data_IF_145042542375
#
_entry.id   IF_145042542375
#
_cell.length_a   1.000
_cell.length_b   1.000
_cell.length_c   1.000
_cell.angle_alpha   90.00
_cell.angle_beta   90.00
_cell.angle_gamma   90.00
#
_symmetry.space_group_name_H-M   'P 1'
#
loop_
_entity.id
_entity.type
_entity.pdbx_description
1 polymer ?
#
# COMPACT_ATOMS: atom_id res chain seq x y z
N UNK A 1 21.96 39.23 -3.30
CA UNK A 1 22.03 38.27 -2.91
C UNK A 1 21.74 36.66 -4.07
N UNK A 2 22.20 35.90 -4.50
CA UNK A 2 22.01 35.09 -5.86
C UNK A 2 21.54 34.13 -4.77
N UNK A 3 20.34 33.44 -4.68
CA UNK A 3 19.67 32.50 -4.61
C UNK A 3 20.26 31.13 -5.35
N UNK A 4 20.80 30.37 -4.63
CA UNK A 4 21.28 28.64 -5.07
C UNK A 4 20.74 28.00 -5.51
N UNK A 5 19.93 27.85 -6.52
CA UNK A 5 19.02 26.91 -6.87
C UNK A 5 19.25 25.18 -6.18
N UNK A 6 18.84 24.83 -5.59
CA UNK A 6 18.62 23.08 -5.31
C UNK A 6 18.67 22.39 -6.85
N UNK A 7 19.46 21.51 -6.92
CA UNK A 7 19.51 20.60 -7.95
C UNK A 7 18.06 20.55 -8.56
N UNK A 8 17.05 19.63 -7.99
CA UNK A 8 16.04 18.64 -7.95
C UNK A 8 14.84 20.37 -8.57
N UNK A 9 15.09 21.70 -8.00
CA UNK A 9 14.26 22.04 -8.27
C UNK A 9 14.60 22.92 -9.79
N UNK A 10 15.92 23.03 -10.47
CA UNK A 10 16.14 22.78 -11.98
C UNK A 10 15.45 22.10 -12.95
N UNK A 11 15.47 20.78 -12.39
CA UNK A 11 14.75 19.66 -13.25
C UNK A 11 13.71 19.40 -13.21
N UNK A 12 12.48 20.42 -12.27
CA UNK A 12 10.92 20.16 -12.39
C UNK A 12 10.72 21.37 -12.89
N UNK A 13 11.34 22.23 -13.48
CA UNK A 13 11.05 23.32 -14.09
C UNK A 13 11.83 23.56 -15.38
N UNK A 14 12.52 22.68 -15.83
CA UNK A 14 13.23 22.08 -16.95
C UNK A 14 12.05 21.28 -17.68
N UNK A 15 11.60 20.53 -17.03
CA UNK A 15 10.64 19.25 -17.42
C UNK A 15 9.24 20.03 -17.61
N UNK A 16 8.94 21.08 -17.05
CA UNK A 16 7.74 21.59 -17.63
C UNK A 16 8.39 22.61 -19.11
N UNK A 17 9.38 23.44 -19.24
CA UNK A 17 9.54 23.76 -20.46
C UNK A 17 10.10 22.80 -21.83
N UNK A 18 10.24 21.85 -21.09
CA UNK A 18 10.27 20.81 -22.37
C UNK A 18 9.13 20.20 -22.35
N UNK A 19 8.18 20.13 -21.58
CA UNK A 19 7.00 19.73 -21.92
C UNK A 19 5.72 20.90 -22.59
N UNK A 20 5.93 22.05 -22.75
CA UNK A 20 5.70 23.16 -23.02
C UNK A 20 6.45 23.69 -24.48
N UNK A 21 7.31 23.74 -24.94
CA UNK A 21 8.25 23.37 -26.24
C UNK A 21 7.45 22.34 -26.91
N UNK A 22 7.60 21.07 -26.50
CA UNK A 22 6.81 20.07 -27.46
C UNK A 22 5.10 20.55 -28.04
N UNK A 23 4.32 21.26 -27.06
CA UNK A 23 3.36 21.32 -27.65
C UNK A 23 3.29 23.11 -28.25
N UNK A 24 4.09 23.76 -28.55
CA UNK A 24 4.36 25.14 -28.82
C UNK A 24 3.21 25.02 -30.07
N UNK A 25 3.27 24.10 -30.52
CA UNK A 25 2.71 24.22 -32.41
C UNK A 25 1.75 23.97 -32.47
N UNK A 26 0.99 23.13 -31.44
CA UNK A 26 -0.24 23.07 -31.33
C UNK A 26 -1.02 23.42 -30.13
N UNK A 27 -0.43 23.97 -29.82
CA UNK A 27 -1.19 24.88 -28.46
C UNK A 27 -1.01 26.24 -28.30
N UNK A 28 -1.83 27.60 -28.29
CA UNK A 28 -2.22 28.62 -28.21
C UNK A 28 -1.52 28.96 -26.75
N UNK A 29 -1.98 28.39 -26.06
CA UNK A 29 -1.79 28.44 -24.57
C UNK A 29 0.07 27.95 -24.00
N UNK A 30 0.55 26.87 -24.38
CA UNK A 30 1.67 26.69 -24.38
C UNK A 30 2.66 27.88 -24.95
N UNK A 31 2.12 28.37 -25.83
CA UNK A 31 3.23 29.54 -26.64
C UNK A 31 2.81 30.85 -26.26
N UNK A 32 1.77 31.06 -25.51
CA UNK A 32 1.49 32.40 -24.28
C UNK A 32 2.74 31.98 -22.99
N UNK A 33 2.56 30.61 -22.23
CA UNK A 33 3.29 30.46 -21.22
C UNK A 33 4.74 30.65 -21.78
N UNK A 34 5.36 29.76 -22.62
CA UNK A 34 6.54 29.90 -23.05
C UNK A 34 7.45 31.78 -23.37
N UNK A 35 6.21 32.12 -24.18
CA UNK A 35 6.19 33.88 -24.02
C UNK A 35 6.28 34.52 -22.88
N UNK A 36 6.02 34.74 -22.21
CA UNK A 36 5.69 34.80 -20.66
C UNK A 36 6.67 34.20 -19.80
N UNK A 37 7.08 33.12 -19.81
CA UNK A 37 8.20 32.73 -18.60
C UNK A 37 9.72 33.31 -18.92
N UNK A 38 9.76 33.92 -20.34
CA UNK A 38 11.15 34.40 -20.42
C UNK A 38 11.44 36.01 -19.99
N UNK A 39 12.75 35.75 -19.02
CA UNK A 39 12.51 37.29 -18.17
C UNK A 39 13.09 38.42 -19.49
N UNK A 40 12.96 38.39 -20.52
CA UNK A 40 13.63 39.52 -20.95
C UNK A 40 12.44 40.98 -21.38
N UNK A 41 11.42 40.58 -21.51
CA UNK A 41 10.32 41.92 -21.82
C UNK A 41 8.82 41.79 -20.61
N UNK A 42 9.39 43.04 -19.59
CA UNK A 42 8.19 43.48 -19.06
C UNK A 42 7.00 42.76 -18.54
N UNK A 43 7.44 41.44 -17.67
CA UNK A 43 6.00 40.76 -17.48
C UNK A 43 5.08 41.13 -16.37
N UNK A 44 4.28 41.59 -16.49
CA UNK A 44 2.90 41.85 -15.48
C UNK A 44 2.85 40.74 -14.50
N UNK A 45 2.94 39.86 -14.58
CA UNK A 45 3.14 38.87 -13.49
C UNK A 45 3.89 37.71 -13.04
N UNK A 46 4.55 37.99 -12.18
CA UNK A 46 5.99 37.42 -11.74
C UNK A 46 5.76 35.86 -10.95
N UNK A 47 4.25 35.78 -11.09
CA UNK A 47 4.16 34.07 -10.81
C UNK A 47 4.01 33.36 -11.54
N UNK A 48 3.96 33.86 -13.10
CA UNK A 48 4.17 32.46 -14.21
C UNK A 48 6.05 32.08 -14.39
N UNK A 49 6.96 32.63 -13.69
CA UNK A 49 8.32 33.10 -13.47
C UNK A 49 8.88 31.77 -12.32
N UNK A 50 7.84 31.35 -11.93
CA UNK A 50 7.59 30.09 -10.46
C UNK A 50 6.51 28.99 -10.68
N UNK A 51 6.40 28.87 -11.70
CA UNK A 51 6.05 27.25 -12.09
C UNK A 51 6.89 26.46 -12.91
N UNK A 52 6.42 24.87 -12.05
CA UNK A 52 7.43 24.17 -12.50
C UNK A 52 6.03 22.79 -12.62
N UNK A 53 6.46 21.64 -12.94
CA UNK A 53 5.76 20.30 -12.94
C UNK A 53 5.63 19.71 -10.66
N UNK A 54 5.20 19.63 -10.62
CA UNK A 54 4.55 18.84 -9.24
C UNK A 54 5.10 18.01 -8.90
N UNK A 55 6.64 18.53 -7.87
CA UNK A 55 7.38 17.02 -7.26
C UNK A 55 6.59 15.96 -7.10
N UNK A 56 5.39 16.29 -6.23
CA UNK A 56 4.81 15.27 -5.68
C UNK A 56 3.41 14.39 -6.24
N UNK A 57 3.11 15.24 -7.84
CA UNK A 57 2.20 14.96 -8.71
C UNK A 57 2.91 15.12 -9.70
N UNK A 58 3.27 14.39 -10.99
CA UNK A 58 3.46 15.33 -12.32
C UNK A 58 2.45 15.35 -12.95
N UNK A 59 1.10 15.11 -13.13
CA UNK A 59 0.04 15.40 -13.46
C UNK A 59 -0.71 17.00 -13.26
N UNK A 60 0.37 17.65 -11.83
CA UNK A 60 -0.10 19.24 -11.71
C UNK A 60 0.99 20.05 -12.19
N UNK A 61 0.47 21.53 -12.39
CA UNK A 61 1.39 22.37 -12.15
C UNK A 61 1.58 23.04 -10.79
N UNK A 62 2.79 23.30 -10.43
CA UNK A 62 2.97 23.65 -9.09
C UNK A 62 3.44 25.17 -9.26
N UNK A 63 2.69 25.93 -8.50
CA UNK A 63 2.80 27.33 -8.75
C UNK A 63 3.05 28.07 -7.59
N UNK A 64 2.95 29.34 -7.43
CA UNK A 64 3.10 30.85 -5.85
C UNK A 64 2.28 31.86 -7.02
N UNK A 65 1.75 32.49 -6.10
CA UNK A 65 0.62 33.79 -6.47
C UNK A 65 1.65 34.50 -5.77
N UNK A 66 1.54 35.76 -6.56
CA UNK A 66 2.15 36.50 -6.08
C UNK A 66 2.38 37.02 -4.59
N UNK A 67 1.58 37.46 -4.26
CA UNK A 67 1.59 37.38 -2.46
C UNK A 67 2.19 36.70 -2.16
N UNK A 68 2.19 35.76 -2.38
CA UNK A 68 2.87 34.65 -1.76
C UNK A 68 4.25 34.70 -1.75
N UNK A 69 4.54 35.11 -3.58
CA UNK A 69 5.72 35.55 -3.54
C UNK A 69 6.59 36.43 -2.84
N UNK A 70 5.99 37.57 -2.99
CA UNK A 70 6.25 38.70 -1.72
C UNK A 70 6.43 38.18 -0.27
N UNK A 71 5.59 37.76 0.55
CA UNK A 71 5.40 36.77 1.51
C UNK A 71 6.95 35.78 1.75
N UNK A 72 7.28 34.97 0.74
CA UNK A 72 8.10 34.18 0.76
C UNK A 72 9.73 35.15 0.63
N UNK A 73 9.56 35.90 0.12
CA UNK A 73 10.86 36.65 -0.78
C UNK A 73 11.34 37.68 0.61
N UNK A 74 10.21 38.38 1.95
CA UNK A 74 10.42 39.39 2.91
C UNK A 74 10.66 38.32 3.65
N UNK A 75 10.30 36.77 3.67
CA UNK A 75 11.12 36.31 5.04
C UNK A 75 12.48 35.20 4.60
N UNK A 76 12.76 35.67 3.19
CA UNK A 76 14.15 35.29 3.26
C UNK A 76 13.90 33.42 2.40
N UNK A 77 12.72 32.93 2.69
CA UNK A 77 12.14 31.57 2.45
C UNK A 77 12.13 31.12 0.41
N UNK A 78 12.73 29.63 0.29
CA UNK A 78 13.08 29.47 -0.57
C UNK A 78 11.76 29.28 -1.69
N UNK A 79 11.15 30.11 -2.72
CA UNK A 79 10.36 29.71 -3.86
C UNK A 79 9.81 28.63 -4.30
N UNK A 80 10.90 28.04 -4.45
CA UNK A 80 10.48 26.06 -5.37
C UNK A 80 10.79 24.94 -4.07
N UNK A 81 11.05 25.26 -3.24
CA UNK A 81 10.50 24.05 -1.69
C UNK A 81 10.08 24.27 -0.86
N UNK A 82 9.09 25.65 -1.01
CA UNK A 82 8.20 26.33 0.26
C UNK A 82 7.23 25.03 0.29
N UNK A 83 6.94 24.68 1.36
CA UNK A 83 5.07 23.92 1.15
C UNK A 83 3.91 24.55 1.09
N UNK A 84 4.15 26.32 0.92
CA UNK A 84 3.35 27.14 0.23
C UNK A 84 2.66 27.07 -0.90
N UNK A 85 3.68 25.77 -1.87
CA UNK A 85 2.95 26.51 -2.90
C UNK A 85 1.55 25.50 -3.61
N UNK A 86 1.53 26.18 -4.59
CA UNK A 86 -0.33 25.22 -4.57
C UNK A 86 0.12 24.60 -5.85
N UNK A 87 -0.85 23.02 -5.84
CA UNK A 87 -0.49 22.38 -6.91
C UNK A 87 -1.45 21.71 -7.07
N UNK A 88 -2.21 22.12 -8.92
CA UNK A 88 -3.49 22.21 -9.40
C UNK A 88 -3.34 21.56 -11.07
N UNK A 89 -4.37 20.64 -11.03
CA UNK A 89 -4.41 20.04 -12.38
C UNK A 89 -4.06 21.69 -13.35
N UNK A 90 -3.64 20.91 -14.60
CA UNK A 90 -3.00 21.84 -15.88
C UNK A 90 -4.14 22.86 -16.99
N UNK A 91 -5.45 22.33 -16.54
CA UNK A 91 -6.88 23.31 -17.28
C UNK A 91 -6.72 24.42 -15.89
N UNK A 92 -7.38 23.89 -14.48
CA UNK A 92 -7.54 24.41 -13.73
C UNK A 92 -6.42 25.60 -13.44
N UNK A 93 -5.03 25.44 -13.88
CA UNK A 93 -3.76 25.99 -13.79
C UNK A 93 -4.01 27.41 -14.60
N UNK A 94 -4.69 27.15 -16.02
CA UNK A 94 -4.76 27.72 -17.03
C UNK A 94 -6.09 28.79 -17.26
N UNK A 95 -7.29 28.24 -16.29
CA UNK A 95 -8.43 28.90 -15.97
C UNK A 95 -7.69 29.70 -15.28
N UNK A 96 -7.07 29.66 -14.31
CA UNK A 96 -6.53 30.60 -12.51
C UNK A 96 -5.74 32.02 -13.66
N UNK A 97 -4.72 31.96 -14.57
CA UNK A 97 -4.05 32.76 -14.77
C UNK A 97 -4.86 33.02 -16.54
N UNK A 98 -5.02 32.70 -17.62
CA UNK A 98 -5.59 33.36 -18.08
C UNK A 98 -6.99 33.68 -18.59
N UNK A 99 -7.67 35.18 -18.21
CA UNK A 99 -9.34 35.00 -18.23
C UNK A 99 -10.07 34.89 -19.57
N UNK A 100 -9.34 34.65 -20.27
CA UNK A 100 -10.36 35.36 -22.00
C UNK A 100 -9.84 33.84 -22.81
N UNK A 101 -8.95 32.48 -22.67
CA UNK A 101 -8.77 32.17 -23.08
C UNK A 101 -9.98 31.09 -23.23
N UNK A 102 -10.17 30.41 -24.88
CA UNK A 102 -11.35 29.56 -25.16
C UNK A 102 -11.17 28.27 -23.91
N UNK A 103 -12.53 27.48 -23.58
CA UNK A 103 -12.42 26.37 -22.98
C UNK A 103 -12.10 24.82 -23.58
N UNK A 104 -11.92 25.02 -25.19
CA UNK A 104 -11.58 24.29 -26.17
C UNK A 104 -9.95 24.84 -26.00
N UNK A 105 -9.52 25.81 -26.04
CA UNK A 105 -7.99 26.24 -25.97
C UNK A 105 -7.35 25.04 -24.64
N UNK A 106 -8.40 25.21 -23.36
CA UNK A 106 -7.88 24.66 -22.08
C UNK A 106 -7.63 23.18 -22.05
N UNK A 107 -8.95 22.84 -22.47
CA UNK A 107 -8.83 21.38 -22.78
C UNK A 107 -7.71 20.61 -23.70
N UNK A 108 -7.18 21.40 -24.74
CA UNK A 108 -6.02 21.00 -25.72
C UNK A 108 -5.23 20.88 -24.86
N UNK A 109 -4.84 21.97 -24.09
CA UNK A 109 -3.21 22.07 -23.34
C UNK A 109 -3.30 21.04 -22.51
N UNK A 110 -4.56 20.71 -21.68
CA UNK A 110 -4.10 19.62 -20.74
C UNK A 110 -4.14 18.38 -21.09
N UNK A 111 -5.16 18.53 -22.45
CA UNK A 111 -4.92 16.94 -22.87
C UNK A 111 -3.40 16.78 -23.81
N UNK A 112 -2.59 17.59 -24.33
CA UNK A 112 -1.61 17.93 -24.68
C UNK A 112 -0.29 17.68 -23.49
N UNK A 113 -0.83 18.26 -22.54
CA UNK A 113 0.37 17.80 -21.72
C UNK A 113 0.27 17.00 -20.79
N UNK A 114 -0.81 16.14 -20.66
CA UNK A 114 -0.98 14.65 -20.34
C UNK A 114 -0.24 14.32 -21.28
N UNK A 115 -0.51 13.83 -22.57
CA UNK A 115 0.50 13.10 -23.51
C UNK A 115 1.58 13.34 -23.78
N UNK A 116 1.87 14.34 -23.55
CA UNK A 116 3.90 14.19 -23.83
C UNK A 116 3.86 14.04 -22.06
N UNK A 117 3.32 13.68 -21.25
CA UNK A 117 4.08 13.62 -20.04
C UNK A 117 4.04 11.46 -19.56
N UNK A 118 2.18 11.03 -20.64
CA UNK A 118 3.16 10.02 -20.88
C UNK A 118 3.97 9.53 -21.95
N UNK A 119 4.16 10.14 -22.53
CA UNK A 119 5.03 10.33 -23.86
C UNK A 119 6.69 10.13 -23.32
N UNK A 120 6.72 10.92 -21.91
CA UNK A 120 8.10 10.70 -21.39
C UNK A 120 8.64 9.41 -21.76
N UNK A 121 9.82 9.33 -22.44
CA UNK A 121 10.28 8.03 -23.16
C UNK A 121 10.81 7.31 -22.03
N UNK A 122 9.45 6.10 -21.46
CA UNK A 122 9.83 5.13 -20.45
C UNK A 122 10.41 4.14 -21.19
N UNK A 123 11.18 3.27 -20.32
CA UNK A 123 11.97 1.82 -20.92
C UNK A 123 11.92 1.15 -19.68
N UNK A 124 11.09 0.03 -20.16
CA UNK A 124 11.30 -1.32 -19.26
C UNK A 124 12.45 -2.28 -19.82
N UNK A 125 13.33 -2.31 -18.59
CA UNK A 125 14.50 -3.01 -18.50
C UNK A 125 14.13 -4.16 -17.80
N UNK A 126 14.90 -5.75 -17.92
CA UNK A 126 14.56 -7.12 -17.01
C UNK A 126 16.05 -7.32 -16.37
N UNK A 127 16.42 -7.04 -14.82
CA UNK A 127 17.77 -7.14 -14.58
C UNK A 127 17.70 -8.41 -13.47
N UNK A 128 18.87 -8.87 -13.48
CA UNK A 128 19.26 -10.18 -12.80
C UNK A 128 20.59 -10.03 -11.82
N UNK A 129 20.86 -10.89 -11.08
CA UNK A 129 21.90 -10.80 -10.27
C UNK A 129 22.02 -9.43 -9.76
N UNK A 130 23.43 -9.37 -9.88
CA UNK A 130 23.98 -8.29 -8.98
C UNK A 130 23.43 -6.84 -9.67
N UNK A 131 22.90 -6.88 -10.96
CA UNK A 131 22.30 -5.48 -11.33
C UNK A 131 20.80 -5.03 -10.78
N UNK A 132 20.06 -6.00 -9.86
CA UNK A 132 19.01 -5.60 -9.01
C UNK A 132 19.49 -4.63 -7.95
N UNK A 133 20.26 -4.77 -7.01
CA UNK A 133 21.02 -3.71 -6.30
C UNK A 133 20.34 -2.03 -6.20
N UNK A 134 21.26 -1.67 -7.29
CA UNK A 134 20.78 -0.23 -7.67
C UNK A 134 19.71 0.13 -7.57
N UNK A 135 18.50 -0.83 -8.08
CA UNK A 135 17.00 -0.42 -7.94
C UNK A 135 16.16 -0.49 -7.08
N UNK A 136 16.59 -1.20 -6.34
CA UNK A 136 16.19 -0.90 -4.40
C UNK A 136 16.82 0.03 -3.66
N UNK A 137 18.08 0.68 -3.96
CA UNK A 137 18.26 1.92 -2.71
C UNK A 137 17.83 2.50 -3.20
N UNK A 138 17.78 3.65 -2.88
CA UNK A 138 16.55 5.10 -3.08
C UNK A 138 17.13 5.95 -3.81
N UNK A 139 18.51 5.97 -3.98
CA UNK A 139 19.39 6.79 -4.79
C UNK A 139 18.97 7.04 -6.16
N UNK A 140 18.39 5.86 -6.80
CA UNK A 140 17.85 5.92 -8.22
C UNK A 140 16.91 6.22 -8.47
N UNK A 141 15.43 6.47 -7.55
CA UNK A 141 14.51 6.84 -7.33
C UNK A 141 13.84 8.10 -8.40
N UNK A 142 13.06 8.21 -9.25
CA UNK A 142 12.57 9.46 -9.75
C UNK A 142 12.57 10.02 -8.74
N UNK A 143 11.97 10.02 -7.83
CA UNK A 143 11.31 10.45 -6.07
C UNK A 143 10.76 9.43 -5.23
N UNK A 144 10.73 9.99 -3.97
CA UNK A 144 10.07 8.94 -2.96
C UNK A 144 8.59 8.83 -2.92
N UNK A 145 7.70 9.02 -3.42
CA UNK A 145 6.44 9.05 -3.60
C UNK A 145 5.46 7.47 -3.77
N UNK A 146 5.03 7.34 -3.84
CA UNK A 146 4.03 6.25 -4.12
C UNK A 146 4.41 4.71 -3.10
N UNK A 147 4.06 3.79 -3.71
CA UNK A 147 4.50 2.67 -3.09
C UNK A 147 5.85 2.15 -3.31
N UNK A 148 6.44 2.73 -4.21
CA UNK A 148 7.69 2.99 -4.08
C UNK A 148 8.48 3.72 -3.17
N UNK A 149 8.17 4.41 -3.07
CA UNK A 149 8.75 5.80 -1.44
C UNK A 149 8.38 5.12 0.09
N UNK A 150 7.25 4.17 -0.48
CA UNK A 150 6.89 3.27 1.22
C UNK A 150 7.56 2.19 1.12
N UNK A 151 8.22 1.46 0.19
CA UNK A 151 9.12 0.31 0.62
C UNK A 151 10.06 0.58 1.51
N UNK A 152 9.75 -0.49 2.56
CA UNK A 152 11.26 -0.37 3.82
C UNK A 152 12.68 -1.25 2.75
N UNK A 153 12.48 -1.76 2.03
CA UNK A 153 13.72 -2.11 1.34
C UNK A 153 14.89 -1.16 0.86
N UNK A 154 14.10 0.00 0.58
CA UNK A 154 14.67 1.40 0.21
C UNK A 154 16.07 1.61 0.77
N UNK A 155 16.25 1.38 2.11
CA UNK A 155 17.21 1.81 3.09
C UNK A 155 18.65 1.13 2.93
N UNK A 156 19.68 1.53 3.69
CA UNK A 156 20.95 0.89 3.09
C UNK A 156 21.10 -0.42 3.77
N UNK A 157 20.29 -0.49 5.23
CA UNK A 157 20.49 -1.61 6.11
C UNK A 157 19.79 -2.64 4.93
N UNK A 158 18.87 -2.52 4.44
CA UNK A 158 18.41 -4.00 4.12
C UNK A 158 19.13 -4.52 2.27
N UNK A 159 19.86 -3.45 1.98
CA UNK A 159 20.56 -3.83 0.68
C UNK A 159 21.48 -5.36 0.64
N UNK A 160 21.82 -5.51 1.92
CA UNK A 160 22.18 -7.10 2.44
C UNK A 160 21.02 -8.27 2.31
N UNK A 161 19.49 -7.90 2.19
CA UNK A 161 18.55 -8.96 2.31
C UNK A 161 18.28 -9.12 0.72
N UNK A 162 19.09 -8.29 -0.30
CA UNK A 162 18.71 -8.85 -1.62
C UNK A 162 19.31 -9.86 -1.84
N UNK A 163 20.06 -10.63 -1.47
CA UNK A 163 20.86 -12.13 -1.67
C UNK A 163 20.28 -12.97 -2.07
N UNK A 164 19.12 -13.05 -1.07
CA UNK A 164 17.88 -14.09 -2.08
C UNK A 164 17.32 -13.72 -3.25
N UNK A 165 17.44 -12.70 -3.60
CA UNK A 165 16.81 -12.41 -5.41
C UNK A 165 18.15 -12.47 -6.06
N UNK A 166 19.53 -11.88 -5.91
CA UNK A 166 20.40 -11.43 -6.67
C UNK A 166 21.02 -13.16 -6.74
N UNK A 167 21.27 -14.04 -5.62
CA UNK A 167 21.93 -15.43 -5.92
C UNK A 167 20.99 -16.38 -6.49
N UNK A 168 19.80 -15.66 -6.90
CA UNK A 168 19.04 -17.12 -7.48
C UNK A 168 18.59 -16.26 -8.67
N UNK A 169 19.13 -15.98 -9.73
CA UNK A 169 19.14 -15.19 -11.02
C UNK A 169 18.35 -15.66 -11.95
N UNK A 170 18.33 -17.27 -12.06
CA UNK A 170 17.70 -18.22 -12.59
C UNK A 170 16.55 -18.11 -12.73
N UNK A 171 15.75 -18.06 -11.20
CA UNK A 171 14.44 -18.00 -10.66
C UNK A 171 13.87 -16.59 -10.47
N UNK A 172 14.92 -15.40 -10.35
CA UNK A 172 14.25 -14.45 -9.83
C UNK A 172 14.83 -13.32 -10.60
N UNK A 173 14.08 -12.38 -11.35
CA UNK A 173 14.61 -11.41 -12.02
C UNK A 173 13.97 -9.78 -11.52
N UNK A 174 14.14 -8.30 -11.91
CA UNK A 174 13.49 -7.53 -11.31
C UNK A 174 13.12 -6.71 -13.05
N UNK A 175 12.27 -6.54 -13.22
CA UNK A 175 11.60 -5.45 -14.42
C UNK A 175 11.73 -3.96 -13.26
N UNK A 176 11.96 -3.26 -14.19
CA UNK A 176 12.63 -1.72 -13.86
C UNK A 176 11.76 -1.02 -14.86
N UNK A 177 11.17 0.08 -14.63
CA UNK A 177 10.78 1.33 -15.50
C UNK A 177 11.56 2.43 -15.45
N UNK A 178 12.19 3.22 -16.17
CA UNK A 178 13.15 3.82 -16.16
C UNK A 178 13.00 5.12 -17.09
N UNK A 179 12.74 6.31 -16.68
CA UNK A 179 12.92 7.40 -17.50
C UNK A 179 13.87 7.91 -17.91
N UNK A 180 13.91 8.62 -18.79
CA UNK A 180 15.52 9.16 -19.82
C UNK A 180 16.66 9.16 -19.47
N UNK A 181 16.25 9.51 -18.20
CA UNK A 181 17.30 9.85 -17.61
C UNK A 181 18.14 8.93 -16.48
N UNK A 182 17.64 7.47 -16.90
CA UNK A 182 17.63 6.50 -16.02
C UNK A 182 17.74 7.03 -14.40
N UNK A 183 16.62 7.63 -13.78
CA UNK A 183 16.10 7.64 -12.78
C UNK A 183 14.76 6.49 -12.65
N UNK A 184 14.89 5.63 -11.39
CA UNK A 184 13.58 4.56 -11.56
C UNK A 184 11.97 4.99 -11.11
N UNK A 185 11.11 4.70 -12.13
CA UNK A 185 9.54 5.43 -11.76
C UNK A 185 9.18 4.22 -11.08
N UNK A 186 9.49 3.10 -11.01
CA UNK A 186 8.84 1.45 -10.61
C UNK A 186 9.43 0.65 -10.94
N UNK A 187 9.24 -0.39 -10.06
CA UNK A 187 9.96 -2.22 -10.25
C UNK A 187 8.50 -3.00 -9.56
N UNK A 188 8.83 -4.09 -10.05
CA UNK A 188 8.28 -5.45 -9.48
C UNK A 188 9.61 -6.37 -10.02
N UNK A 189 9.30 -7.27 -8.83
CA UNK A 189 9.79 -8.58 -9.13
C UNK A 189 9.72 -9.71 -10.05
N UNK A 190 10.12 -10.39 -11.26
CA UNK A 190 9.64 -11.95 -11.50
C UNK A 190 10.14 -12.66 -11.54
N UNK A 191 8.90 -13.95 -11.16
CA UNK A 191 9.41 -15.19 -11.08
C UNK A 191 9.25 -15.77 -12.34
N UNK A 192 10.16 -17.17 -12.11
CA UNK A 192 10.25 -18.26 -13.43
C UNK A 192 10.10 -19.68 -12.43
N UNK A 193 8.93 -20.29 -12.45
CA UNK A 193 8.37 -20.85 -11.79
C UNK A 193 8.12 -22.13 -12.79
N UNK A 194 8.87 -22.69 -13.44
CA UNK A 194 8.92 -24.03 -14.26
C UNK A 194 8.22 -23.13 -15.48
N UNK A 195 7.08 -23.85 -16.38
CA UNK A 195 6.42 -22.66 -17.36
C UNK A 195 5.65 -21.56 -17.22
N UNK A 196 5.30 -21.48 -15.62
CA UNK A 196 4.97 -20.08 -14.85
C UNK A 196 5.37 -18.93 -15.03
N UNK A 197 5.50 -17.85 -15.29
CA UNK A 197 5.85 -16.49 -14.86
C UNK A 197 4.98 -15.42 -14.12
N UNK A 198 5.31 -15.06 -13.26
CA UNK A 198 5.14 -14.33 -12.14
C UNK A 198 5.43 -13.05 -11.93
N UNK A 199 4.67 -11.82 -12.32
CA UNK A 199 5.01 -10.78 -11.70
C UNK A 199 4.53 -10.17 -10.42
N UNK A 200 5.21 -10.09 -9.20
CA UNK A 200 5.24 -9.74 -7.84
C UNK A 200 4.09 -8.27 -7.98
N UNK A 201 3.61 -7.72 -6.87
CA UNK A 201 4.06 -6.29 -6.63
C UNK A 201 4.72 -5.47 -7.12
N UNK A 202 3.40 -4.61 -7.46
CA UNK A 202 4.12 -3.27 -8.69
C UNK A 202 4.56 -2.00 -7.99
N UNK A 203 5.48 -1.61 -7.65
CA UNK A 203 5.69 -0.47 -6.65
C UNK A 203 6.56 0.45 -7.90
N UNK A 204 6.13 1.77 -7.62
CA UNK A 204 5.75 2.77 -8.53
C UNK A 204 5.60 4.24 -7.54
N UNK A 205 6.21 5.38 -8.22
CA UNK A 205 6.13 6.41 -7.88
C UNK A 205 5.14 7.15 -7.69
N UNK A 206 4.25 6.64 -8.50
CA UNK A 206 2.49 7.11 -8.26
C UNK A 206 1.79 6.11 -8.98
N UNK A 207 1.49 5.04 -8.30
CA UNK A 207 0.47 3.59 -8.75
C UNK A 207 -0.33 3.78 -9.08
N UNK A 208 -1.26 5.18 -9.47
CA UNK A 208 -2.91 5.30 -10.58
C UNK A 208 -1.89 5.31 -11.97
N UNK A 209 -0.76 6.02 -11.95
CA UNK A 209 -0.34 6.80 -13.34
C UNK A 209 0.68 5.31 -14.17
N UNK A 210 1.12 4.53 -13.04
CA UNK A 210 2.25 3.75 -13.73
C UNK A 210 1.98 2.44 -13.43
N UNK A 211 1.01 1.92 -12.58
CA UNK A 211 0.52 0.38 -12.72
C UNK A 211 -0.03 -0.46 -13.83
N UNK A 212 -0.76 0.08 -14.77
CA UNK A 212 -1.15 0.07 -15.81
C UNK A 212 0.19 -0.46 -17.08
N UNK A 213 1.31 0.19 -17.29
CA UNK A 213 2.28 0.19 -17.69
C UNK A 213 2.90 -1.30 -17.38
N UNK A 214 3.08 -1.46 -16.34
CA UNK A 214 3.51 -2.89 -15.86
C UNK A 214 2.17 -3.99 -15.90
N UNK A 215 1.27 -3.97 -15.61
CA UNK A 215 0.38 -5.00 -16.03
C UNK A 215 0.60 -5.36 -17.44
N UNK A 216 0.28 -4.55 -18.63
CA UNK A 216 0.69 -4.05 -19.68
C UNK A 216 1.78 -4.59 -20.54
N UNK A 217 2.95 -4.76 -19.71
CA UNK A 217 4.12 -5.50 -20.01
C UNK A 217 3.54 -7.02 -19.66
N UNK A 218 3.63 -7.14 -18.19
CA UNK A 218 3.20 -8.20 -18.20
C UNK A 218 2.43 -9.56 -19.39
N UNK A 219 1.09 -8.65 -19.91
CA UNK A 219 0.17 -9.66 -20.40
C UNK A 219 0.88 -9.59 -21.56
N UNK A 220 1.58 -8.13 -22.18
CA UNK A 220 2.54 -8.81 -23.53
C UNK A 220 3.58 -9.52 -23.72
N UNK A 221 4.07 -9.45 -22.28
CA UNK A 221 5.49 -11.10 -22.53
C UNK A 221 4.88 -12.26 -21.43
N UNK A 222 3.62 -12.67 -21.59
CA UNK A 222 3.22 -13.69 -20.81
C UNK A 222 3.44 -13.64 -19.42
N UNK A 223 3.21 -12.79 -18.81
CA UNK A 223 3.42 -13.05 -16.71
C UNK A 223 2.46 -13.08 -16.35
N UNK A 224 1.81 -13.80 -15.42
CA UNK A 224 0.94 -13.73 -14.48
C UNK A 224 1.22 -12.40 -13.29
N UNK A 225 0.26 -11.41 -13.12
CA UNK A 225 0.28 -10.33 -12.13
C UNK A 225 -0.95 -10.08 -11.10
N UNK A 226 0.41 -10.18 -9.67
CA UNK A 226 -0.98 -10.06 -8.57
C UNK A 226 -2.86 -9.01 -9.00
N UNK A 227 -3.59 -9.79 -8.89
CA UNK A 227 -5.01 -9.22 -9.09
C UNK A 227 -5.18 -7.74 -7.95
N UNK A 228 -4.76 -8.19 -6.88
CA UNK A 228 -4.79 -6.77 -6.14
C UNK A 228 -3.47 -6.46 -5.40
N UNK A 229 -3.11 -5.01 -5.74
CA UNK A 229 -1.63 -4.96 -5.20
C UNK A 229 -1.10 -4.46 -3.68
N UNK A 230 -1.57 -5.40 -2.94
CA UNK A 230 -1.45 -5.68 -1.46
C UNK A 230 -0.70 -6.71 -1.00
N UNK A 231 -0.20 -6.38 0.48
CA UNK A 231 0.82 -7.73 0.76
C UNK A 231 0.01 -9.04 1.46
N UNK A 232 -1.24 -8.90 1.23
CA UNK A 232 -2.09 -9.98 1.46
C UNK A 232 -2.46 -10.74 1.36
N UNK A 233 -2.13 -10.22 -0.51
CA UNK A 233 -2.89 -11.15 -1.52
C UNK A 233 -1.99 -11.96 -2.32
N UNK A 234 -1.94 -12.99 -2.09
CA UNK A 234 -1.13 -14.24 -2.65
C UNK A 234 -1.40 -14.53 -3.10
N UNK A 235 -2.38 -14.95 -3.59
CA UNK A 235 -3.49 -16.29 -4.42
C UNK A 235 -3.51 -15.80 -5.52
N UNK A 236 -4.24 -15.18 -5.82
CA UNK A 236 -5.31 -14.48 -6.96
C UNK A 236 -4.16 -13.64 -7.87
N UNK A 237 -4.08 -14.52 -9.13
CA UNK A 237 -3.25 -13.56 -10.52
C UNK A 237 -4.28 -13.43 -11.20
N UNK A 238 -3.98 -12.23 -12.44
CA UNK A 238 -4.32 -11.87 -13.46
C UNK A 238 -3.26 -11.89 -15.03
N UNK A 239 -3.98 -12.22 -15.69
CA UNK A 239 -3.50 -12.13 -16.94
C UNK A 239 -4.49 -12.37 -18.00
N UNK A 240 -3.89 -11.25 -19.17
CA UNK A 240 -5.30 -10.62 -20.45
C UNK A 240 -6.95 -10.89 -19.30
N UNK A 241 -6.74 -10.28 -18.80
CA UNK A 241 -8.37 -10.19 -18.26
C UNK A 241 -8.82 -11.36 -17.78
N UNK A 242 -8.13 -12.38 -17.39
CA UNK A 242 -8.41 -13.60 -16.62
C UNK A 242 -7.81 -13.67 -15.59
N UNK A 243 -8.71 -13.91 -14.08
CA UNK A 243 -7.89 -14.16 -12.82
C UNK A 243 -8.24 -15.55 -12.74
N UNK A 244 -7.22 -15.77 -12.30
CA UNK A 244 -6.96 -17.71 -11.75
C UNK A 244 -6.61 -17.53 -10.40
N UNK A 245 -6.56 -18.83 -9.44
CA UNK A 245 -6.56 -19.02 -7.92
C UNK A 245 -4.91 -19.90 -8.42
N UNK A 246 -3.81 -19.78 -7.23
CA UNK A 246 -2.85 -20.18 -8.19
C UNK A 246 -2.13 -20.82 -6.80
N UNK A 247 -1.85 -22.30 -6.03
CA UNK A 247 -0.92 -22.23 -5.07
C UNK A 247 0.62 -22.60 -5.91
N UNK A 248 1.69 -21.71 -5.72
CA UNK A 248 2.81 -22.00 -6.46
C UNK A 248 3.86 -22.29 -5.46
N UNK A 249 5.07 -22.95 -5.64
CA UNK A 249 5.67 -23.36 -5.05
C UNK A 249 7.40 -22.91 -6.00
N UNK A 250 7.95 -22.72 -4.93
CA UNK A 250 9.80 -21.61 -5.96
C UNK A 250 11.06 -22.82 -5.11
N UNK A 251 11.44 -23.51 -5.62
CA UNK A 251 12.67 -24.36 -5.13
C UNK A 251 13.97 -23.45 -5.29
N UNK A 252 14.45 -22.89 -4.55
CA UNK A 252 15.94 -22.19 -4.50
C UNK A 252 16.66 -23.05 -4.53
N UNK A 253 18.15 -22.36 -4.96
CA UNK A 253 19.35 -23.18 -4.73
C UNK A 253 20.23 -22.64 -3.68
N UNK A 254 20.13 -21.30 -3.58
CA UNK A 254 20.68 -20.19 -2.45
C UNK A 254 19.66 -19.69 -1.64
N UNK A 255 19.63 -20.18 -0.37
CA UNK A 255 18.52 -20.08 0.48
C UNK A 255 19.00 -19.65 1.77
N UNK A 256 20.22 -20.25 2.66
CA UNK A 256 20.81 -19.74 3.51
C UNK A 256 21.31 -18.66 4.01
N UNK A 257 20.37 -17.65 4.19
CA UNK A 257 20.78 -16.20 4.63
C UNK A 257 20.78 -15.69 5.57
N UNK A 258 21.57 -15.17 6.48
CA UNK A 258 21.40 -14.14 7.62
C UNK A 258 20.24 -13.47 7.79
N UNK A 259 20.01 -12.59 6.56
CA UNK A 259 18.76 -11.99 6.48
C UNK A 259 17.93 -12.49 5.27
N UNK A 260 16.85 -11.85 5.06
CA UNK A 260 15.67 -12.11 4.29
C UNK A 260 15.15 -10.51 3.63
N UNK A 261 14.93 -10.28 2.33
CA UNK A 261 13.71 -9.70 1.83
C UNK A 261 12.28 -9.49 2.48
N UNK A 262 11.82 -8.25 2.59
CA UNK A 262 10.84 -8.37 2.54
C UNK A 262 9.96 -8.84 1.41
N UNK A 263 8.89 -9.98 1.60
CA UNK A 263 8.16 -10.38 0.48
C UNK A 263 7.01 -10.13 0.62
N UNK A 264 6.59 -9.63 -0.37
CA UNK A 264 4.59 -9.71 -0.99
C UNK A 264 4.07 -10.84 -1.13
N UNK A 265 4.48 -11.83 -1.94
CA UNK A 265 3.89 -12.67 -2.30
C UNK A 265 4.23 -14.35 -1.78
N UNK A 266 5.49 -14.49 -2.06
CA UNK A 266 6.15 -15.85 -1.70
C UNK A 266 7.02 -15.49 0.14
N UNK A 267 5.90 -15.74 0.84
CA UNK A 267 6.10 -15.16 2.09
C UNK A 267 6.71 -16.47 3.12
N UNK A 268 6.06 -17.42 2.71
CA UNK A 268 6.42 -18.77 3.49
C UNK A 268 7.31 -19.20 2.81
N UNK A 269 8.18 -19.83 3.71
CA UNK A 269 10.06 -20.33 3.86
C UNK A 269 9.83 -21.70 4.53
N UNK A 270 9.78 -22.66 3.57
CA UNK A 270 10.73 -24.21 4.22
C UNK A 270 11.92 -23.91 4.04
N UNK A 271 12.86 -23.51 5.04
CA UNK A 271 14.59 -23.17 6.02
C UNK A 271 15.04 -24.63 5.02
N UNK A 272 14.55 -25.68 5.60
CA UNK A 272 15.22 -26.99 5.47
C UNK A 272 15.71 -27.26 4.11
N UNK A 273 14.30 -26.84 3.24
CA UNK A 273 14.42 -27.45 1.67
C UNK A 273 14.88 -26.58 0.57
N UNK A 274 14.40 -24.97 1.26
CA UNK A 274 15.02 -23.81 0.52
C UNK A 274 13.87 -23.59 -0.48
N UNK A 275 12.06 -24.09 -0.08
CA UNK A 275 11.21 -23.88 -0.94
C UNK A 275 10.14 -22.41 -0.39
N UNK A 276 10.15 -21.59 -1.38
CA UNK A 276 9.17 -20.71 -1.16
C UNK A 276 7.83 -21.35 -1.84
N UNK A 277 6.97 -20.66 -0.88
CA UNK A 277 5.20 -20.31 -0.95
C UNK A 277 4.61 -19.36 -1.18
N UNK A 278 3.58 -19.19 -2.17
CA UNK A 278 2.66 -18.44 -2.03
C UNK A 278 1.38 -18.52 -1.14
N UNK A 279 1.28 -19.58 -0.35
CA UNK A 279 0.17 -19.98 0.40
C UNK A 279 0.85 -20.25 1.51
N UNK A 280 0.00 -20.74 2.54
CA UNK A 280 1.04 -21.33 3.99
C UNK A 280 0.43 -23.10 3.69
N UNK A 281 1.54 -23.51 3.49
CA UNK A 281 1.63 -25.15 2.72
C UNK A 281 1.38 -26.20 4.56
N UNK A 282 0.34 -27.31 3.86
CA UNK A 282 -0.24 -27.67 4.83
C UNK A 282 0.51 -29.08 5.55
N UNK A 283 1.31 -29.65 6.33
CA UNK A 283 1.91 -30.69 6.29
C UNK A 283 3.70 -30.45 6.55
N UNK A 284 3.69 -29.37 6.37
CA UNK A 284 5.09 -29.11 6.10
C UNK A 284 5.76 -27.93 7.34
N UNK A 285 6.66 -28.03 7.83
CA UNK A 285 7.45 -27.06 9.18
C UNK A 285 7.63 -26.06 8.26
N UNK A 286 7.35 -24.71 8.16
CA UNK A 286 7.51 -23.75 7.26
C UNK A 286 7.98 -22.41 8.47
N UNK A 287 8.35 -21.06 7.54
CA UNK A 287 8.34 -19.82 8.52
C UNK A 287 8.07 -18.59 7.67
N UNK A 288 7.80 -17.50 8.43
CA UNK A 288 7.51 -16.03 7.24
C UNK A 288 8.55 -15.30 7.00
N UNK A 289 8.75 -14.84 6.09
CA UNK A 289 10.11 -14.15 5.32
C UNK A 289 9.19 -12.83 4.68
N UNK A 290 8.49 -11.73 5.82
CA UNK A 290 7.86 -10.93 5.53
C UNK A 290 7.86 -9.73 6.91
N UNK A 291 8.50 -9.98 7.05
CA UNK A 291 9.44 -8.74 8.23
C UNK A 291 10.42 -7.72 7.12
N UNK A 292 10.11 -6.39 8.01
CA UNK A 292 11.12 -5.38 7.41
C UNK A 292 12.37 -5.46 7.95
N UNK A 293 12.53 -6.17 9.12
CA UNK A 293 13.73 -6.27 9.94
C UNK A 293 14.36 -7.34 9.14
N UNK A 294 14.22 -7.93 8.36
CA UNK A 294 14.77 -9.10 7.34
C UNK A 294 15.20 -10.22 8.39
N UNK A 295 14.32 -10.81 9.12
CA UNK A 295 14.23 -11.90 10.30
C UNK A 295 13.05 -12.78 9.63
N UNK A 296 13.39 -13.98 9.74
CA UNK A 296 12.42 -15.01 9.78
C UNK A 296 11.45 -15.29 10.94
N UNK A 297 10.21 -15.51 10.97
CA UNK A 297 9.60 -15.65 12.00
C UNK A 297 8.98 -17.14 11.69
N UNK A 298 8.04 -17.58 13.09
CA UNK A 298 7.76 -18.66 13.14
C UNK A 298 6.33 -18.53 12.22
N UNK A 299 5.80 -19.70 11.90
CA UNK A 299 4.23 -19.59 11.38
C UNK A 299 3.13 -19.70 11.60
N UNK A 300 2.98 -19.01 13.21
CA UNK A 300 2.18 -18.87 13.55
C UNK A 300 1.55 -17.88 13.85
N UNK A 301 1.98 -16.32 13.18
CA UNK A 301 1.55 -15.03 12.98
C UNK A 301 0.55 -15.00 11.94
N UNK A 302 0.62 -15.26 11.12
CA UNK A 302 -0.27 -15.18 9.87
C UNK A 302 -1.57 -16.29 9.92
N UNK A 303 -2.35 -16.16 9.71
CA UNK A 303 -3.56 -17.16 9.11
C UNK A 303 -4.74 -16.72 7.78
N UNK A 304 -5.18 -17.58 6.92
CA UNK A 304 -5.58 -17.17 5.79
C UNK A 304 -7.29 -16.98 6.62
N UNK A 305 -7.86 -15.51 5.87
CA UNK A 305 -9.18 -15.89 5.81
C UNK A 305 -9.72 -16.65 4.88
N UNK A 306 -10.73 -17.82 5.21
CA UNK A 306 -10.99 -18.68 4.34
C UNK A 306 -12.37 -18.18 3.16
N UNK A 307 -12.76 -17.07 3.69
CA UNK A 307 -13.52 -16.10 2.48
C UNK A 307 -13.17 -15.42 1.74
N UNK A 308 -11.94 -14.95 2.13
CA UNK A 308 -11.48 -13.80 0.62
C UNK A 308 -10.05 -14.37 0.16
N UNK A 309 -9.60 -15.79 0.94
CA UNK A 309 -8.25 -15.89 0.86
C UNK A 309 -7.41 -15.01 1.07
N UNK A 310 -7.16 -14.30 1.87
CA UNK A 310 -6.10 -13.47 1.76
C UNK A 310 -5.50 -13.53 3.35
N UNK A 311 -4.13 -13.53 3.61
CA UNK A 311 -3.17 -13.57 5.05
C UNK A 311 -3.36 -12.43 5.87
N UNK A 312 -4.01 -12.51 6.79
CA UNK A 312 -3.86 -11.69 7.81
C UNK A 312 -3.22 -12.04 8.78
N UNK A 313 -2.74 -10.93 10.34
CA UNK A 313 -2.09 -11.46 11.50
C UNK A 313 -3.18 -12.66 12.06
N UNK A 314 -2.72 -13.74 13.05
CA UNK A 314 -3.40 -14.22 13.38
C UNK A 314 -4.49 -13.53 14.68
N UNK A 315 -4.04 -12.19 15.24
CA UNK A 315 -5.03 -11.66 15.97
C UNK A 315 -6.45 -11.00 15.03
N UNK A 316 -6.16 -11.62 14.21
CA UNK A 316 -7.27 -10.90 12.86
C UNK A 316 -8.25 -11.95 12.33
N UNK A 317 -7.63 -12.69 12.88
CA UNK A 317 -8.45 -13.93 12.37
C UNK A 317 -9.75 -14.35 13.58
N UNK A 318 -10.73 -14.54 13.27
CA UNK A 318 -11.95 -15.00 14.11
C UNK A 318 -12.25 -16.19 13.54
N UNK A 319 -12.89 -17.11 14.55
CA UNK A 319 -13.61 -18.50 13.85
C UNK A 319 -15.27 -18.20 14.42
N UNK A 320 -14.87 -18.88 13.31
CA UNK A 320 -17.21 -18.41 12.92
C UNK A 320 -17.60 -19.97 13.11
N UNK A 321 -18.05 -20.59 14.72
CA UNK A 321 -18.15 -21.90 14.48
C UNK A 321 -19.74 -22.44 13.95
N UNK A 322 -20.66 -21.82 13.48
CA UNK A 322 -22.13 -22.31 12.73
C UNK A 322 -21.65 -22.50 11.50
N UNK A 323 -20.02 -21.84 10.55
CA UNK A 323 -19.92 -22.28 9.12
C UNK A 323 -18.61 -23.19 9.53
N UNK A 324 -18.02 -23.33 10.50
CA UNK A 324 -16.31 -24.05 10.54
C UNK A 324 -15.19 -23.53 10.27
N UNK A 325 -15.61 -22.06 9.92
CA UNK A 325 -14.59 -20.98 8.80
C UNK A 325 -13.61 -19.99 10.08
N UNK A 326 -12.59 -19.48 9.36
CA UNK A 326 -11.84 -18.65 10.01
C UNK A 326 -11.77 -17.48 9.36
N UNK A 327 -12.42 -16.53 9.57
CA UNK A 327 -12.36 -15.31 8.47
C UNK A 327 -11.93 -14.51 9.01
N UNK A 328 -11.40 -12.79 8.67
CA UNK A 328 -10.53 -11.52 8.96
C UNK A 328 -12.09 -11.46 9.74
N UNK A 329 -11.88 -9.97 10.80
CA UNK A 329 -12.41 -9.25 11.92
C UNK A 329 -13.56 -8.63 11.01
N UNK A 330 -12.88 -7.58 9.82
CA UNK A 330 -13.84 -7.20 9.25
C UNK A 330 -15.14 -7.58 8.89
N UNK A 331 -15.52 -9.05 8.40
CA UNK A 331 -16.50 -10.32 8.19
C UNK A 331 -17.57 -10.46 9.38
N UNK A 332 -17.12 -10.42 10.24
CA UNK A 332 -17.59 -10.68 11.37
C UNK A 332 -18.22 -9.58 12.34
N UNK A 333 -19.29 -9.83 13.38
CA UNK A 333 -19.17 -9.16 14.43
C UNK A 333 -19.47 -10.07 15.88
N UNK A 334 -19.47 -9.37 16.58
CA UNK A 334 -19.37 -10.56 17.82
C UNK A 334 -20.62 -10.64 18.79
N UNK A 335 -21.16 -11.43 19.62
CA UNK A 335 -22.93 -11.43 19.34
C UNK A 335 -21.76 -12.08 21.07
N UNK A 336 -22.49 -10.99 22.36
CA UNK A 336 -22.22 -10.86 23.82
C UNK A 336 -23.48 -12.37 24.14
N UNK A 337 -24.97 -12.46 23.38
CA UNK A 337 -25.36 -13.41 24.03
C UNK A 337 -24.89 -14.86 23.49
N UNK A 338 -24.30 -15.03 22.47
CA UNK A 338 -23.73 -16.34 22.22
C UNK A 338 -22.55 -16.48 22.45
N UNK A 339 -21.70 -15.38 22.56
CA UNK A 339 -20.23 -15.94 23.38
C UNK A 339 -19.56 -16.23 21.69
N UNK A 340 -20.08 -15.89 20.61
CA UNK A 340 -19.35 -16.05 19.72
C UNK A 340 -19.12 -15.33 18.38
N UNK A 341 -18.27 -15.57 17.43
CA UNK A 341 -18.12 -14.57 15.99
C UNK A 341 -19.38 -15.20 15.57
N UNK A 342 -19.92 -13.64 14.59
CA UNK A 342 -21.08 -14.40 13.56
C UNK A 342 -20.76 -13.78 12.23
N UNK A 343 -20.77 -14.40 11.01
CA UNK A 343 -20.76 -13.67 9.70
C UNK A 343 -21.33 -12.47 10.05
N UNK A 344 -20.82 -11.50 9.44
CA UNK A 344 -21.99 -9.73 8.99
C UNK A 344 -22.59 -10.10 8.41
N UNK A 345 -22.67 -11.23 7.35
CA UNK A 345 -23.99 -10.91 6.19
C UNK A 345 -24.92 -12.63 6.79
N UNK A 346 -25.03 -12.76 8.23
CA UNK A 346 -25.43 -13.60 8.69
C UNK A 346 -26.20 -13.11 10.04
N UNK A 347 -25.64 -12.04 10.01
CA UNK A 347 -25.81 -11.46 11.24
C UNK A 347 -27.13 -10.13 11.40
N UNK A 348 -27.22 -9.76 12.27
CA UNK A 348 -28.55 -8.81 12.07
C UNK A 348 -28.58 -7.96 13.74
N UNK A 349 -28.37 -6.71 14.00
CA UNK A 349 -28.46 -5.86 15.28
C UNK A 349 -30.41 -6.25 15.78
N UNK A 350 -30.09 -6.71 16.82
CA UNK A 350 -31.81 -6.76 17.64
C UNK A 350 -30.96 -5.93 18.65
N UNK A 351 -32.32 -4.39 18.76
CA UNK A 351 -32.39 -3.21 19.41
C UNK A 351 -33.11 -3.52 20.37
N UNK A 352 -33.92 -4.63 20.84
CA UNK A 352 -34.85 -5.08 22.04
C UNK A 352 -33.96 -5.65 22.94
N UNK A 353 -32.83 -7.03 22.10
CA UNK A 353 -31.60 -7.34 22.87
C UNK A 353 -30.67 -6.60 22.95
N UNK A 354 -30.23 -5.65 22.20
CA UNK A 354 -28.77 -4.60 22.06
C UNK A 354 -28.12 -5.26 21.96
N UNK A 355 -27.84 -6.38 20.67
CA UNK A 355 -26.99 -7.24 20.35
C UNK A 355 -27.31 -7.61 19.04
N UNK A 356 -25.87 -8.28 18.51
CA UNK A 356 -25.81 -8.95 17.38
C UNK A 356 -26.52 -10.32 17.18
N UNK A 357 -27.39 -10.86 16.81
CA UNK A 357 -28.37 -12.28 16.48
C UNK A 357 -28.13 -12.77 14.81
N UNK A 358 -28.70 -13.97 14.41
CA UNK A 358 -28.27 -14.41 13.48
C UNK A 358 -29.54 -13.55 12.40
N UNK A 359 -29.69 -13.52 11.52
CA UNK A 359 -30.91 -13.04 10.08
C UNK A 359 -31.80 -14.72 10.73
N UNK A 360 -31.25 -15.62 10.46
CA UNK A 360 -32.41 -16.79 10.57
C UNK A 360 -32.83 -17.38 12.32
N UNK A 361 -33.69 -17.02 12.22
CA UNK A 361 -34.79 -17.15 13.36
C UNK A 361 -35.03 -18.53 13.91
N UNK A 362 -34.66 -19.67 12.99
CA UNK A 362 -34.26 -20.98 13.74
C UNK A 362 -33.50 -21.44 14.10
N UNK A 363 -32.10 -20.94 13.45
CA UNK A 363 -30.87 -20.56 14.48
C UNK A 363 -30.98 -20.43 15.83
N UNK A 364 -31.09 -19.17 15.92
CA UNK A 364 -31.19 -18.15 16.94
C UNK A 364 -31.78 -18.92 17.98
N UNK A 365 -33.06 -19.79 17.69
CA UNK A 365 -34.10 -20.77 18.61
C UNK A 365 -33.25 -21.96 18.85
N UNK A 366 -32.23 -22.59 18.24
CA UNK A 366 -31.62 -23.93 18.48
C UNK A 366 -30.75 -23.22 19.51
N UNK A 367 -29.29 -22.35 19.21
CA UNK A 367 -28.47 -22.07 19.77
C UNK A 367 -29.31 -21.24 21.20
N UNK A 368 -30.31 -20.59 21.85
CA UNK A 368 -30.58 -20.43 22.76
C UNK A 368 -31.39 -21.43 23.86
N UNK A 369 -31.95 -22.44 23.31
CA UNK A 369 -32.08 -23.56 23.64
C UNK A 369 -31.13 -24.61 24.24
N UNK A 370 -29.49 -24.73 23.65
CA UNK A 370 -28.93 -25.11 23.60
C UNK A 370 -28.02 -24.48 25.26
N UNK A 371 -27.96 -23.25 24.79
CA UNK A 371 -27.39 -22.22 26.19
C UNK A 371 -28.33 -22.72 27.40
N UNK A 372 -29.25 -22.41 27.18
CA UNK A 372 -30.35 -22.58 28.56
C UNK A 372 -30.31 -23.81 29.13
N UNK A 373 -30.15 -25.25 27.83
CA UNK A 373 -30.07 -26.31 28.65
C UNK A 373 -28.69 -26.52 29.01
N UNK A 374 -27.28 -26.40 28.92
CA UNK A 374 -26.16 -25.77 29.46
C UNK A 374 -26.32 -25.18 30.81
N UNK A 375 -26.91 -23.53 31.08
CA UNK A 375 -27.23 -23.14 32.37
C UNK A 375 -27.54 -23.91 33.41
N UNK A 376 -28.91 -24.98 33.04
CA UNK A 376 -29.64 -25.95 33.89
C UNK A 376 -28.85 -26.76 34.22
N UNK A 377 -27.73 -27.37 33.58
CA UNK A 377 -27.05 -28.65 33.80
C UNK A 377 -25.48 -28.07 34.54
N UNK A 378 -25.33 -26.64 34.38
CA UNK A 378 -24.43 -26.05 35.47
C UNK A 378 -25.01 -25.75 36.62
N UNK A 379 -26.47 -25.10 36.94
CA UNK A 379 -27.22 -24.95 37.99
C UNK A 379 -27.56 -25.66 38.76
N UNK A 380 -27.04 -27.48 37.71
CA UNK A 380 -27.84 -28.43 39.08
C UNK A 380 -26.53 -29.19 39.80
N UNK A 381 -25.72 -28.87 39.62
CA UNK A 381 -24.52 -29.41 40.72
C UNK A 381 -25.27 -28.69 41.87
N UNK A 382 -26.40 -28.74 42.20
CA UNK A 382 -26.41 -28.41 43.31
C UNK A 382 -25.56 -29.19 44.94
N UNK A 383 -24.75 -28.90 45.24
CA UNK A 383 -24.40 -29.57 46.36
C UNK A 383 -25.20 -29.53 47.21
N UNK A 384 -25.48 -30.48 47.65
CA UNK A 384 -26.66 -30.94 49.03
C UNK A 384 -26.25 -30.46 50.58
N UNK A 385 -26.98 -29.57 50.61
CA UNK A 385 -26.25 -28.54 51.69
C UNK A 385 -26.60 -28.77 52.88
N UNK A 386 -27.63 -30.15 53.05
CA UNK A 386 -28.36 -30.29 54.59
C UNK A 386 -27.55 -30.78 55.33
N UNK A 387 -25.72 -30.55 56.01
CA UNK A 387 -24.73 -30.48 56.16
C UNK A 387 -23.86 -29.46 56.81
N UNK A 388 -24.10 -28.48 56.30
CA UNK A 388 -23.25 -27.20 56.79
C UNK A 388 -24.09 -26.44 57.75
N UNK A 389 -23.15 -26.33 58.89
CA UNK A 389 -23.60 -25.30 59.88
C UNK A 389 -23.31 -23.47 59.55
N UNK A 390 -24.71 -23.09 59.83
CA UNK A 390 -24.32 -21.47 59.48
C UNK A 390 -23.92 -20.51 61.01
N UNK A 391 -22.87 -20.64 60.35
CA UNK A 391 -22.40 -19.70 61.10
C UNK A 391 -22.40 -18.11 60.60
N UNK A 392 -23.13 -17.34 61.27
CA UNK A 392 -23.13 -15.69 60.40
C UNK A 392 -21.84 -15.11 60.79
N UNK A 393 -20.84 -14.89 60.21
CA UNK A 393 -19.90 -13.94 60.47
C UNK A 393 -20.58 -12.58 59.26
N UNK A 394 -20.89 -11.90 60.33
CA UNK A 394 -21.18 -10.30 59.74
C UNK A 394 -19.46 -9.51 58.92
N UNK A 395 -19.53 -9.63 57.58
CA UNK A 395 -18.52 -8.77 57.58
C UNK A 395 -19.09 -7.67 57.33
N UNK A 396 -18.70 -6.54 58.20
CA UNK A 396 -18.90 -5.07 57.66
C UNK A 396 -17.85 -4.48 56.22
N UNK A 397 -19.05 -3.61 55.60
CA UNK A 397 -18.39 -3.01 55.07
C UNK A 397 -17.37 -2.00 55.82
N UNK A 398 -15.97 -1.74 54.94
CA UNK A 398 -14.97 -0.95 54.64
C UNK A 398 -13.82 -1.25 54.17
N UNK A 399 -13.45 -0.98 53.01
CA UNK A 399 -12.26 -1.26 52.39
C UNK A 399 -12.53 -0.94 50.76
N UNK A 400 -12.76 0.65 50.41
CA UNK A 400 -12.60 1.16 48.98
C UNK A 400 -11.01 1.12 48.78
N UNK A 401 -10.49 0.27 47.79
CA UNK A 401 -9.10 0.81 47.54
C UNK A 401 -9.57 0.98 46.00
N UNK A 402 -9.18 2.12 46.16
CA UNK A 402 -9.08 2.50 44.55
C UNK A 402 -8.26 1.89 43.82
N UNK A 403 -8.59 1.83 42.65
CA UNK A 403 -8.63 1.30 41.48
C UNK A 403 -7.40 2.33 40.84
N UNK A 404 -5.95 2.28 40.75
CA UNK A 404 -5.60 3.16 39.80
C UNK A 404 -5.82 3.56 38.21
N UNK A 405 -5.87 4.22 38.15
CA UNK A 405 -6.24 4.64 36.30
C UNK A 405 -5.19 3.79 35.30
N UNK A 406 -5.95 3.25 34.22
CA UNK A 406 -5.14 2.78 33.74
C UNK A 406 -3.97 3.90 32.52
N UNK A 407 -2.86 3.31 32.64
CA UNK A 407 -1.61 3.98 31.73
C UNK A 407 -2.20 4.51 30.46
N UNK A 408 -1.54 6.04 30.02
CA UNK A 408 -2.43 6.49 28.86
C UNK A 408 -1.83 5.12 27.56
N UNK A 409 -2.91 5.59 27.20
CA UNK A 409 -2.28 4.48 25.56
C UNK A 409 -1.42 5.27 24.95
N UNK A 410 -0.38 4.97 24.41
CA UNK A 410 0.48 5.34 23.07
C UNK A 410 -0.20 5.29 22.36
N UNK A 411 -0.39 6.39 21.52
CA UNK A 411 -0.89 6.62 19.95
C UNK A 411 0.24 6.06 19.29
N UNK A 412 0.24 4.90 18.97
CA UNK A 412 0.97 4.48 17.59
C UNK A 412 0.59 5.29 16.23
N UNK A 413 1.44 6.04 16.14
CA UNK A 413 1.40 6.67 14.68
C UNK A 413 1.87 5.65 13.57
N UNK A 414 0.86 5.02 12.62
CA UNK A 414 1.26 4.50 11.78
C UNK A 414 2.14 4.72 10.60
N UNK A 415 3.15 4.03 11.04
CA UNK A 415 4.57 4.50 9.29
C UNK A 415 4.23 2.76 8.39
#
# INVERSE_FOLDING_TARGET
MAYTRKTSDIITSHDLDYILHQMKDKSEVARLLIKQRHPIENLVDDHINYISISSSDCTKISYLTSERIDALLSNGEDLWTSSKRFHIKPGAFIGKIFKNIPPREVELFSTLFRNIQTKIEMEFRVVSGSYIYPYYHHSSYLNENGSLGASCMKYDQCQDYLDLYTLNSNTVSLLVLLNNRNKLIGRALLWSIGDTKIMDRIYTVNDENYQYHFKKWADDNGYWYKKEQRWNNTLYFEQKGKVDYKELEIQLKNFDFEYYPYMDTFKFVDLKNGVLYNYQPNGVKFNTISSAEGKVQSDSIYSMCEKTKTFHSSDYINYVPNRGIRVCADLTVYSDIYDIYILREDARYDQDLGDWIYQDDDLNNDILIEKKKSEVKSNSRWVDLSNVPIEYHLISEEDNEEVPPPPPQEEYSPF
#
